data_IF_856215432792
#
_entry.id   IF_856215432792
#
_cell.length_a   1.000
_cell.length_b   1.000
_cell.length_c   1.000
_cell.angle_alpha   90.00
_cell.angle_beta   90.00
_cell.angle_gamma   90.00
#
_symmetry.space_group_name_H-M   'P 1'
#
loop_
_entity.id
_entity.type
_entity.pdbx_description
1 polymer ?
#
# COMPACT_ATOMS: atom_id res chain seq x y z
N UNK A 1 -29.55 -20.02 43.16
CA UNK A 1 -29.42 -19.48 42.57
C UNK A 1 -28.52 -18.09 42.19
N UNK A 2 -27.90 -17.53 43.17
CA UNK A 2 -26.80 -16.29 43.17
C UNK A 2 -25.36 -17.00 42.61
N UNK A 3 -24.77 -18.12 42.75
CA UNK A 3 -23.62 -18.25 42.30
C UNK A 3 -23.97 -18.78 40.34
N UNK A 4 -24.82 -19.22 39.99
CA UNK A 4 -25.12 -19.34 38.20
C UNK A 4 -25.17 -17.70 37.95
N UNK A 5 -25.48 -16.78 38.63
CA UNK A 5 -25.69 -15.49 38.43
C UNK A 5 -24.31 -14.92 38.05
N UNK A 6 -23.77 -15.09 39.16
CA UNK A 6 -22.23 -14.84 38.98
C UNK A 6 -21.08 -15.10 37.92
N UNK A 7 -21.58 -16.30 37.87
CA UNK A 7 -20.61 -17.35 36.62
C UNK A 7 -20.95 -16.73 35.13
N UNK A 8 -22.82 -16.50 35.32
CA UNK A 8 -22.54 -15.79 34.08
C UNK A 8 -22.56 -14.14 33.72
N UNK A 9 -21.83 -13.22 34.97
CA UNK A 9 -21.49 -12.39 34.72
C UNK A 9 -19.91 -12.26 34.41
N UNK A 10 -19.34 -13.15 35.23
CA UNK A 10 -17.68 -13.30 34.72
C UNK A 10 -17.56 -13.66 33.38
N UNK A 11 -18.37 -14.77 33.14
CA UNK A 11 -18.04 -15.32 31.56
C UNK A 11 -18.52 -13.99 30.11
N UNK A 12 -19.56 -13.38 30.99
CA UNK A 12 -19.46 -11.55 30.32
C UNK A 12 -18.37 -10.84 30.01
N UNK A 13 -18.17 -10.89 30.99
CA UNK A 13 -16.86 -9.79 31.34
C UNK A 13 -15.57 -10.38 30.37
N UNK A 14 -15.26 -11.82 30.87
CA UNK A 14 -14.57 -12.03 29.81
C UNK A 14 -14.41 -12.23 28.06
N UNK A 15 -15.53 -12.83 27.97
CA UNK A 15 -15.96 -11.99 26.50
C UNK A 15 -16.44 -10.67 25.79
N UNK A 16 -15.77 -10.05 27.13
CA UNK A 16 -15.69 -8.40 26.67
C UNK A 16 -14.62 -7.66 26.48
N UNK A 17 -13.43 -8.60 27.13
CA UNK A 17 -12.32 -8.28 27.21
C UNK A 17 -11.35 -8.60 26.06
N UNK A 18 -11.89 -9.38 25.45
CA UNK A 18 -11.25 -10.59 24.40
C UNK A 18 -11.83 -9.85 23.38
N UNK A 19 -12.68 -9.06 23.06
CA UNK A 19 -12.65 -8.29 22.18
C UNK A 19 -12.42 -6.76 21.65
N UNK A 20 -11.60 -6.32 22.73
CA UNK A 20 -11.18 -4.90 22.40
C UNK A 20 -9.67 -5.01 22.20
N UNK A 21 -9.56 -6.28 21.27
CA UNK A 21 -7.93 -6.17 21.46
C UNK A 21 -7.67 -5.79 19.31
N UNK A 22 -8.62 -5.57 19.02
CA UNK A 22 -8.87 -4.99 17.00
C UNK A 22 -7.98 -3.63 17.28
N UNK A 23 -6.72 -3.46 17.02
CA UNK A 23 -6.32 -2.09 16.87
C UNK A 23 -6.03 -2.02 15.41
N UNK A 24 -5.74 -0.64 14.97
CA UNK A 24 -6.16 -0.15 13.36
C UNK A 24 -4.54 -0.28 13.16
N UNK A 25 -4.02 -1.20 11.90
CA UNK A 25 -2.64 -0.63 12.18
C UNK A 25 -2.19 0.26 10.80
N UNK A 26 -1.34 1.13 11.08
CA UNK A 26 -1.18 2.28 9.75
C UNK A 26 0.21 1.48 9.55
N UNK A 27 -0.06 1.60 8.09
CA UNK A 27 1.46 1.57 7.37
C UNK A 27 1.58 2.88 6.42
N UNK A 28 2.56 3.30 6.87
CA UNK A 28 3.41 4.29 6.66
C UNK A 28 4.50 3.96 5.24
N UNK A 29 4.31 4.49 4.24
CA UNK A 29 5.04 3.94 2.75
C UNK A 29 5.61 5.42 2.08
N UNK A 30 7.02 4.95 1.77
CA UNK A 30 7.75 6.36 1.06
C UNK A 30 8.54 7.31 2.21
N UNK A 31 8.74 8.66 1.60
CA UNK A 31 9.59 9.32 2.51
C UNK A 31 8.58 10.68 2.93
N UNK A 32 8.21 10.74 3.63
CA UNK A 32 7.19 11.81 4.70
C UNK A 32 8.26 13.16 4.49
N UNK A 33 8.33 14.33 3.87
CA UNK A 33 8.83 15.43 3.12
C UNK A 33 8.65 16.25 4.24
N UNK A 34 9.37 16.75 5.46
CA UNK A 34 9.05 17.36 6.40
C UNK A 34 8.55 19.15 5.45
N UNK A 35 7.27 19.71 6.07
CA UNK A 35 6.94 20.87 5.15
C UNK A 35 7.87 22.11 4.98
N UNK A 36 8.60 21.93 6.49
CA UNK A 36 9.61 23.01 6.61
C UNK A 36 10.36 23.10 5.35
N UNK A 37 10.76 21.83 5.17
CA UNK A 37 11.88 21.82 4.55
C UNK A 37 11.60 22.00 2.20
N UNK A 38 10.27 21.38 2.43
CA UNK A 38 9.95 21.90 1.24
C UNK A 38 9.58 23.43 0.84
N UNK A 39 9.22 24.13 1.69
CA UNK A 39 9.30 25.51 1.88
C UNK A 39 10.24 26.46 1.73
N UNK A 40 11.11 25.79 2.11
CA UNK A 40 12.79 26.11 2.03
C UNK A 40 13.57 26.38 0.50
N UNK A 41 12.64 25.07 -0.74
CA UNK A 41 13.01 25.30 -1.35
C UNK A 41 12.75 26.17 -2.78
N UNK A 42 13.84 27.22 -3.23
CA UNK A 42 13.71 28.44 -3.78
C UNK A 42 13.86 27.90 -5.41
N UNK A 43 12.47 28.13 -6.24
CA UNK A 43 12.75 27.81 -7.73
C UNK A 43 14.08 28.85 -8.58
N UNK A 44 14.83 28.59 -9.42
CA UNK A 44 15.64 29.60 -9.37
C UNK A 44 17.08 29.89 -8.83
N UNK A 45 16.90 29.10 -7.60
CA UNK A 45 17.69 29.69 -6.60
C UNK A 45 19.03 28.04 -6.59
N UNK A 46 17.79 27.11 -5.61
CA UNK A 46 18.09 25.94 -5.39
C UNK A 46 18.35 25.19 -6.98
N UNK A 47 19.34 23.80 -6.25
CA UNK A 47 19.76 23.19 -7.76
C UNK A 47 20.07 21.55 -7.45
N UNK A 48 20.15 20.81 -8.15
CA UNK A 48 19.94 19.39 -7.91
C UNK A 48 20.21 19.04 -6.39
N UNK A 49 21.51 19.23 -6.34
CA UNK A 49 22.85 19.01 -4.97
C UNK A 49 21.90 20.11 -4.05
N UNK A 50 21.65 21.09 -3.77
CA UNK A 50 20.87 21.66 -2.88
C UNK A 50 19.93 20.93 -2.46
N UNK A 51 19.16 20.67 -3.29
CA UNK A 51 17.57 19.67 -2.96
C UNK A 51 18.38 18.25 -2.57
N UNK A 52 19.22 17.29 -3.23
CA UNK A 52 19.18 16.18 -2.50
C UNK A 52 19.59 16.76 -1.13
N UNK A 53 20.72 17.59 -0.79
CA UNK A 53 21.18 17.88 0.75
C UNK A 53 20.10 18.73 1.78
N UNK A 54 19.05 18.91 1.02
CA UNK A 54 17.78 19.27 2.33
C UNK A 54 16.69 18.13 2.03
N UNK A 55 16.06 17.75 1.34
CA UNK A 55 15.41 16.36 1.33
C UNK A 55 15.89 15.42 0.77
N UNK A 56 17.07 14.64 0.62
CA UNK A 56 17.72 13.74 0.75
C UNK A 56 17.36 13.24 -0.54
N UNK A 57 17.18 12.12 -0.67
CA UNK A 57 17.11 11.44 -2.13
C UNK A 57 15.69 10.91 -2.78
N UNK A 58 15.25 12.08 -3.94
CA UNK A 58 14.10 11.18 -4.32
C UNK A 58 13.47 9.74 -4.28
N UNK A 59 12.12 9.49 -4.01
CA UNK A 59 11.62 8.08 -4.34
C UNK A 59 12.21 7.78 -5.54
N UNK A 60 11.75 8.60 -6.82
CA UNK A 60 12.29 8.12 -8.16
C UNK A 60 12.39 9.41 -9.10
N UNK A 61 13.30 9.38 -10.18
CA UNK A 61 13.07 10.56 -10.86
C UNK A 61 12.28 10.03 -12.61
N UNK A 62 12.00 11.02 -13.38
CA UNK A 62 11.25 11.13 -14.62
C UNK A 62 12.56 10.02 -15.63
N UNK A 63 12.25 9.48 -16.28
CA UNK A 63 13.24 8.80 -17.70
C UNK A 63 12.83 9.57 -18.53
N UNK A 64 11.91 10.33 -18.87
CA UNK A 64 11.16 10.63 -20.24
C UNK A 64 11.07 12.84 -19.85
N UNK A 65 11.23 13.42 -21.09
CA UNK A 65 11.32 14.80 -20.89
C UNK A 65 12.33 15.36 -20.01
N UNK A 66 11.83 16.75 -19.25
CA UNK A 66 12.89 17.23 -18.20
C UNK A 66 12.90 16.30 -16.95
N UNK A 67 14.15 16.64 -16.60
CA UNK A 67 14.32 16.00 -15.22
C UNK A 67 13.59 16.92 -14.02
N UNK A 68 12.80 15.50 -13.62
CA UNK A 68 11.46 15.65 -12.37
C UNK A 68 11.80 14.66 -11.49
N UNK A 69 12.36 15.28 -10.32
CA UNK A 69 12.05 14.42 -9.14
C UNK A 69 10.96 14.11 -8.14
N UNK A 70 10.47 13.22 -7.42
CA UNK A 70 9.23 12.98 -7.28
C UNK A 70 9.33 12.23 -6.03
N UNK A 71 9.02 12.90 -4.89
CA UNK A 71 8.64 12.56 -3.41
C UNK A 71 7.90 12.19 -3.11
N UNK A 72 7.64 10.76 -2.82
CA UNK A 72 5.79 10.15 -2.37
C UNK A 72 6.27 9.56 -1.12
N UNK A 73 4.77 10.04 -0.59
CA UNK A 73 4.88 9.48 1.03
C UNK A 73 2.72 9.22 0.77
N UNK A 74 2.99 8.10 1.85
CA UNK A 74 1.49 7.75 1.85
C UNK A 74 1.04 6.73 2.70
N UNK A 75 0.23 7.14 3.60
CA UNK A 75 -0.41 6.59 5.12
C UNK A 75 -1.68 5.65 4.39
N UNK A 76 -1.54 4.29 4.52
CA UNK A 76 -3.09 3.48 4.63
C UNK A 76 -3.10 3.07 6.10
N UNK A 77 -4.48 2.93 6.10
CA UNK A 77 -5.03 2.15 7.73
C UNK A 77 -5.92 0.99 7.06
N UNK A 78 -5.17 0.16 8.01
CA UNK A 78 -5.77 -0.79 8.23
C UNK A 78 -6.51 -1.13 8.88
N UNK A 79 -8.14 -1.92 9.27
CA UNK A 79 -8.90 -2.56 9.98
C UNK A 79 -9.15 -3.64 9.57
N UNK A 80 -9.29 -5.04 10.77
CA UNK A 80 -9.89 -5.89 10.49
C UNK A 80 -11.22 -6.36 9.66
N UNK A 81 -11.31 -6.78 8.80
CA UNK A 81 -12.46 -7.15 8.49
C UNK A 81 -12.62 -5.97 7.13
N UNK A 82 -11.74 -5.00 7.26
CA UNK A 82 -12.24 -3.92 6.07
C UNK A 82 -10.99 -3.65 5.11
N UNK A 83 -11.58 -3.31 3.76
CA UNK A 83 -10.62 -2.95 3.25
C UNK A 83 -9.29 -1.89 3.27
N UNK A 84 -8.12 -2.13 3.20
CA UNK A 84 -7.32 -0.67 3.15
C UNK A 84 -7.81 0.40 2.68
N UNK A 85 -7.86 1.62 2.95
CA UNK A 85 -7.65 2.97 2.62
C UNK A 85 -6.57 3.60 2.99
N UNK A 86 -6.38 4.41 2.06
CA UNK A 86 -5.37 5.55 1.83
C UNK A 86 -5.72 6.89 2.78
N UNK A 87 -5.03 7.35 3.79
CA UNK A 87 -5.45 8.48 4.83
C UNK A 87 -5.10 9.27 4.60
N UNK A 88 -3.60 9.50 4.11
CA UNK A 88 -3.11 10.52 3.57
C UNK A 88 -1.95 10.12 2.09
N UNK A 89 -1.98 10.95 1.38
CA UNK A 89 -1.13 11.04 0.27
C UNK A 89 -0.69 11.70 -0.17
N UNK A 90 0.55 12.22 -0.17
CA UNK A 90 1.38 13.59 -0.64
C UNK A 90 2.50 12.87 -1.82
N UNK A 91 2.57 13.56 -2.96
CA UNK A 91 3.31 13.98 -4.10
C UNK A 91 3.97 14.99 -4.30
N UNK A 92 5.55 15.14 -3.80
CA UNK A 92 6.40 16.53 -4.03
C UNK A 92 6.75 16.03 -5.35
N UNK A 93 6.87 16.92 -6.48
CA UNK A 93 7.22 16.92 -7.87
C UNK A 93 7.76 18.34 -8.02
N UNK A 94 9.31 18.03 -8.25
CA UNK A 94 10.58 19.13 -8.58
C UNK A 94 10.98 18.80 -9.83
N UNK A 95 10.86 20.03 -10.68
CA UNK A 95 11.35 20.17 -11.87
C UNK A 95 12.87 20.47 -12.05
N UNK A 96 13.68 20.34 -12.85
CA UNK A 96 14.89 20.71 -13.13
C UNK A 96 14.71 21.52 -14.24
N UNK A 97 15.04 22.48 -14.96
CA UNK A 97 16.08 22.95 -16.19
C UNK A 97 17.25 22.21 -16.31
N UNK A 98 17.49 22.40 -17.74
CA UNK A 98 18.80 21.54 -18.32
C UNK A 98 19.94 22.40 -17.18
N UNK A 99 20.14 23.16 -17.13
CA UNK A 99 21.08 23.69 -16.17
C UNK A 99 21.16 22.90 -14.82
N UNK A 100 20.45 22.40 -14.33
CA UNK A 100 20.14 21.40 -12.89
C UNK A 100 19.79 22.44 -12.12
N UNK A 101 18.66 23.73 -12.12
CA UNK A 101 18.14 24.20 -11.49
C UNK A 101 17.15 24.19 -11.39
N UNK A 102 16.32 24.29 -10.18
CA UNK A 102 15.02 24.16 -9.95
C UNK A 102 14.21 25.13 -10.88
N UNK A 103 13.17 24.55 -11.71
CA UNK A 103 11.69 25.24 -12.07
C UNK A 103 11.00 25.28 -11.61
N UNK A 104 10.25 24.13 -11.16
CA UNK A 104 8.96 24.19 -10.45
C UNK A 104 9.03 23.33 -8.95
N UNK A 105 8.70 23.48 -8.26
CA UNK A 105 8.00 22.62 -7.01
C UNK A 105 6.47 23.08 -7.08
N UNK A 106 6.32 21.91 -6.66
CA UNK A 106 4.78 21.38 -7.17
C UNK A 106 4.33 20.28 -6.23
N UNK A 107 2.69 20.30 -5.31
CA UNK A 107 2.77 19.11 -3.97
C UNK A 107 1.50 18.91 -4.50
N UNK A 108 1.19 17.75 -4.64
CA UNK A 108 -0.44 17.02 -4.71
C UNK A 108 -0.89 16.45 -3.63
N UNK A 109 -1.83 16.49 -3.28
CA UNK A 109 -2.39 15.66 -1.98
C UNK A 109 -3.54 14.13 -2.18
N UNK A 110 -4.29 14.12 -1.42
CA UNK A 110 -4.92 12.82 -1.37
C UNK A 110 -6.33 12.98 -2.55
N UNK A 111 -6.73 14.41 -2.62
CA UNK A 111 -7.89 14.88 -3.72
C UNK A 111 -7.34 15.02 -5.00
N UNK A 112 -6.54 14.59 -5.10
CA UNK A 112 -5.81 13.86 -6.49
C UNK A 112 -5.82 12.87 -7.28
N UNK A 113 -6.46 11.93 -5.31
CA UNK A 113 -5.66 10.56 -6.16
C UNK A 113 -7.29 9.85 -6.93
N UNK A 114 -7.36 9.64 -7.95
CA UNK A 114 -7.96 8.95 -8.82
C UNK A 114 -8.50 7.72 -8.24
N UNK A 115 -9.45 6.64 -8.10
CA UNK A 115 -10.01 5.90 -7.99
C UNK A 115 -10.78 5.16 -8.60
N UNK A 116 -9.23 4.32 -9.67
CA UNK A 116 -9.38 3.18 -10.39
C UNK A 116 -10.77 2.69 -10.16
N UNK A 117 -11.96 2.28 -11.11
CA UNK A 117 -12.54 0.88 -10.73
C UNK A 117 -12.20 0.13 -12.08
N UNK A 118 -11.59 -1.24 -11.90
CA UNK A 118 -10.86 -2.11 -12.77
C UNK A 118 -12.51 -2.54 -13.60
N UNK A 119 -11.90 -2.83 -14.77
CA UNK A 119 -13.35 -3.39 -15.53
C UNK A 119 -13.62 -5.01 -15.29
N UNK A 120 -14.86 -5.31 -14.91
CA UNK A 120 -15.22 -6.60 -14.51
C UNK A 120 -15.29 -7.53 -15.31
N UNK A 121 -14.72 -7.60 -16.65
CA UNK A 121 -15.27 -7.98 -17.85
C UNK A 121 -14.39 -9.48 -17.76
N UNK A 122 -14.53 -10.70 -17.92
CA UNK A 122 -13.25 -11.54 -17.71
C UNK A 122 -12.89 -12.20 -19.26
N UNK A 123 -11.48 -11.64 -19.09
CA UNK A 123 -11.15 -12.57 -20.39
C UNK A 123 -11.32 -14.32 -20.53
N UNK A 124 -12.09 -14.82 -21.46
CA UNK A 124 -12.40 -16.50 -21.78
C UNK A 124 -10.83 -16.96 -21.65
N UNK A 125 -10.82 -17.56 -21.17
CA UNK A 125 -9.74 -18.47 -20.77
C UNK A 125 -10.12 -19.97 -21.56
N UNK A 126 -9.40 -20.52 -22.02
CA UNK A 126 -9.40 -21.81 -22.55
C UNK A 126 -8.91 -23.11 -21.52
N UNK A 127 -9.30 -22.30 -20.41
CA UNK A 127 -8.98 -23.61 -19.08
C UNK A 127 -9.48 -23.99 -18.65
N UNK A 128 -9.23 -25.24 -17.82
CA UNK A 128 -9.99 -26.36 -17.19
C UNK A 128 -10.58 -25.84 -16.28
N UNK A 129 -11.81 -25.75 -16.46
CA UNK A 129 -12.98 -25.53 -15.05
C UNK A 129 -12.60 -26.74 -14.23
N UNK A 130 -12.20 -26.40 -12.51
CA UNK A 130 -11.81 -27.41 -11.72
C UNK A 130 -13.59 -26.85 -11.31
N UNK A 131 -13.73 -28.22 -10.54
CA UNK A 131 -15.05 -27.99 -9.56
C UNK A 131 -14.03 -27.44 -8.02
N UNK A 132 -15.14 -27.57 -7.43
CA UNK A 132 -14.10 -27.31 -5.69
C UNK A 132 -13.95 -28.08 -5.34
N UNK A 133 -14.73 -29.54 -5.22
CA UNK A 133 -14.20 -31.01 -4.71
C UNK A 133 -13.29 -31.46 -5.48
N UNK A 134 -13.04 -31.10 -6.31
CA UNK A 134 -11.86 -31.51 -7.41
C UNK A 134 -10.33 -30.41 -6.96
N UNK A 135 -10.54 -29.47 -6.78
CA UNK A 135 -9.33 -28.28 -6.58
C UNK A 135 -9.33 -28.68 -4.63
N UNK A 136 -10.18 -29.20 -3.61
CA UNK A 136 -10.23 -29.94 -2.57
C UNK A 136 -9.31 -30.85 -2.59
N UNK A 137 -9.67 -31.73 -3.30
CA UNK A 137 -9.30 -33.57 -3.53
C UNK A 137 -8.70 -34.27 -4.28
N UNK A 138 -8.90 -33.39 -5.27
CA UNK A 138 -8.19 -33.84 -6.57
C UNK A 138 -6.43 -34.42 -6.61
N UNK A 139 -5.73 -33.38 -5.53
CA UNK A 139 -3.89 -33.88 -5.27
C UNK A 139 -4.50 -34.72 -4.26
N UNK A 140 -5.09 -35.38 -3.88
CA UNK A 140 -5.08 -36.67 -2.94
C UNK A 140 -5.15 -38.07 -3.73
N UNK A 141 -3.85 -38.21 -4.21
CA UNK A 141 -3.95 -39.94 -4.73
C UNK A 141 -2.62 -39.28 -6.15
N UNK A 142 -2.01 -38.82 -6.24
CA UNK A 142 -1.08 -38.16 -6.71
C UNK A 142 0.42 -38.61 -6.78
N UNK A 143 0.43 -38.68 -5.97
CA UNK A 143 1.63 -39.03 -4.62
C UNK A 143 2.22 -40.47 -4.71
N UNK A 144 1.55 -41.42 -5.20
CA UNK A 144 1.86 -42.59 -4.96
C UNK A 144 2.03 -43.86 -6.67
N UNK A 145 2.22 -43.22 -7.21
CA UNK A 145 2.47 -43.80 -8.93
C UNK A 145 3.64 -43.68 -9.12
N UNK A 146 4.76 -44.57 -8.52
CA UNK A 146 6.14 -44.86 -9.50
C UNK A 146 6.05 -45.08 -10.97
N UNK A 147 6.56 -44.13 -11.51
CA UNK A 147 6.11 -44.15 -13.23
C UNK A 147 6.97 -45.55 -13.50
N UNK A 148 5.93 -46.16 -14.13
CA UNK A 148 5.91 -47.33 -15.17
C UNK A 148 6.61 -46.92 -16.61
N UNK A 149 7.69 -46.58 -16.84
CA UNK A 149 8.43 -46.48 -18.48
C UNK A 149 8.19 -47.48 -18.62
N UNK A 150 7.97 -47.88 -20.01
CA UNK A 150 7.70 -48.58 -20.59
C UNK A 150 7.72 -48.17 -22.11
N UNK A 151 9.07 -48.96 -22.68
CA UNK A 151 9.15 -49.33 -24.07
C UNK A 151 8.59 -48.38 -25.35
#
# INVERSE_FOLDING_TARGET
MKMHMAAKLGLMAAVGVGLAGCSSIRESRGYVVDNTLVQSIQPGIDNQRSVEGTLGRPTFTSQFGETTWYYVSSVTGRKPFVRPRIQSHSVLAIQFDDAGNVSTSERTGIDEVVRLRPDGDETPTLGRERGFLEDLFGNIGQVGAPGTGGV
#
